data_IF_976435165359
#
_entry.id   IF_976435165359
#
_cell.length_a   1.000
_cell.length_b   1.000
_cell.length_c   1.000
_cell.angle_alpha   90.00
_cell.angle_beta   90.00
_cell.angle_gamma   90.00
#
_symmetry.space_group_name_H-M   'P 1'
#
loop_
_entity.id
_entity.type
_entity.pdbx_description
1 polymer ?
#
# COMPACT_ATOMS: atom_id res chain seq x y z
N UNK A 1 29.14 -10.68 10.06
CA UNK A 1 28.40 -10.61 9.15
C UNK A 1 27.49 -10.21 10.31
N UNK A 2 26.72 -9.48 10.30
CA UNK A 2 26.01 -8.43 11.44
C UNK A 2 23.96 -9.42 10.48
N UNK A 3 23.67 -10.02 11.57
CA UNK A 3 22.45 -10.58 11.35
C UNK A 3 21.52 -9.41 11.86
N UNK A 4 20.72 -8.78 10.77
CA UNK A 4 19.53 -8.08 11.07
C UNK A 4 18.29 -8.85 11.36
N UNK A 5 18.02 -8.90 12.79
CA UNK A 5 16.60 -9.71 12.78
C UNK A 5 15.44 -8.42 13.15
N UNK A 6 14.71 -8.70 12.19
CA UNK A 6 13.35 -7.89 12.28
C UNK A 6 11.92 -8.56 12.62
N UNK A 7 12.08 -7.63 14.07
CA UNK A 7 10.74 -8.40 14.56
C UNK A 7 9.43 -7.77 14.30
N UNK A 8 8.51 -8.73 13.85
CA UNK A 8 7.42 -8.18 13.10
C UNK A 8 6.20 -8.89 13.93
N UNK A 9 5.09 -8.03 14.06
CA UNK A 9 3.85 -8.95 15.05
C UNK A 9 3.11 -9.84 14.13
N UNK A 10 3.08 -10.38 15.37
CA UNK A 10 3.15 -12.43 15.28
C UNK A 10 1.42 -12.42 14.30
N UNK A 11 0.69 -11.56 14.03
CA UNK A 11 -0.49 -11.45 13.29
C UNK A 11 0.07 -11.84 11.66
N UNK A 12 1.22 -11.26 11.21
CA UNK A 12 1.99 -11.77 9.98
C UNK A 12 2.07 -12.83 9.80
N UNK A 13 1.75 -14.25 10.58
CA UNK A 13 2.33 -15.44 10.90
C UNK A 13 3.56 -15.84 10.74
N UNK A 14 3.84 -17.52 9.97
CA UNK A 14 4.91 -17.80 10.51
C UNK A 14 6.29 -17.04 9.86
N UNK A 15 7.41 -17.02 10.52
CA UNK A 15 8.69 -15.71 10.91
C UNK A 15 8.94 -15.75 9.55
N UNK A 16 9.18 -14.36 9.41
CA UNK A 16 9.51 -13.97 8.39
C UNK A 16 11.19 -14.25 7.76
N UNK A 17 11.79 -15.21 7.07
CA UNK A 17 13.00 -15.67 7.11
C UNK A 17 13.35 -14.36 5.88
N UNK A 18 14.10 -13.16 6.73
CA UNK A 18 14.59 -12.49 6.03
C UNK A 18 16.31 -12.71 6.42
N UNK A 19 16.54 -13.67 5.56
CA UNK A 19 17.53 -14.30 5.14
C UNK A 19 18.43 -13.33 3.99
N UNK A 20 19.56 -13.73 4.11
CA UNK A 20 20.59 -13.58 2.78
C UNK A 20 20.30 -14.16 1.30
N UNK A 21 19.17 -14.55 1.20
CA UNK A 21 18.52 -15.09 -0.20
C UNK A 21 17.26 -14.54 -0.47
N UNK A 22 16.20 -13.12 0.06
CA UNK A 22 15.87 -12.74 -0.64
C UNK A 22 14.33 -12.04 0.23
N UNK A 23 13.54 -11.34 -0.31
CA UNK A 23 12.05 -11.14 0.43
C UNK A 23 11.60 -12.55 0.48
N UNK A 24 10.49 -13.01 0.97
CA UNK A 24 9.92 -13.81 1.33
C UNK A 24 8.43 -13.17 0.35
N UNK A 25 8.00 -14.19 -0.71
CA UNK A 25 6.74 -13.66 -1.36
C UNK A 25 5.82 -13.07 -0.24
N UNK A 26 5.52 -13.49 1.16
CA UNK A 26 4.92 -13.36 2.45
C UNK A 26 5.22 -12.16 2.69
N UNK A 27 6.35 -11.48 2.92
CA UNK A 27 6.45 -10.30 2.98
C UNK A 27 6.20 -9.01 2.10
N UNK A 28 6.27 -9.27 0.82
CA UNK A 28 5.96 -8.56 -0.36
C UNK A 28 4.16 -8.78 0.25
N UNK A 29 3.37 -9.45 -0.35
CA UNK A 29 2.24 -9.74 0.38
C UNK A 29 1.63 -8.79 1.48
N UNK A 30 2.07 -9.00 2.58
CA UNK A 30 1.66 -8.15 3.62
C UNK A 30 1.84 -6.76 3.80
N UNK A 31 2.85 -6.27 3.42
CA UNK A 31 3.53 -5.29 2.47
C UNK A 31 2.69 -4.54 1.67
N UNK A 32 1.92 -5.28 1.28
CA UNK A 32 1.41 -4.71 -0.48
C UNK A 32 -0.18 -4.46 -0.27
N UNK A 33 -0.74 -5.18 1.36
CA UNK A 33 -1.88 -5.72 1.92
C UNK A 33 -1.64 -4.26 2.52
N UNK A 34 -0.84 -4.24 3.61
CA UNK A 34 -0.66 -2.74 4.53
C UNK A 34 -1.07 -1.53 3.79
N UNK A 35 0.23 -1.15 2.68
CA UNK A 35 0.03 -0.41 1.97
C UNK A 35 -1.45 0.36 0.96
N UNK A 36 -1.92 -1.18 0.70
CA UNK A 36 -2.75 -0.77 -0.17
C UNK A 36 -4.37 0.04 0.76
N UNK A 37 -4.66 -1.03 1.77
CA UNK A 37 -5.20 -0.20 2.75
C UNK A 37 -5.10 0.92 3.22
N UNK A 38 -3.81 1.28 3.61
CA UNK A 38 -3.43 2.68 4.25
C UNK A 38 -3.84 3.75 2.98
N UNK A 39 -3.28 3.82 1.88
CA UNK A 39 -3.36 4.39 0.93
C UNK A 39 -4.74 4.94 0.79
N UNK A 40 -5.91 4.07 0.13
CA UNK A 40 -6.52 3.47 -0.07
C UNK A 40 -8.38 3.75 0.56
N UNK A 41 -7.76 3.55 1.96
CA UNK A 41 -9.10 3.89 3.33
C UNK A 41 -8.44 5.61 3.72
N UNK A 42 -9.13 6.64 2.81
CA UNK A 42 -8.62 7.71 2.80
C UNK A 42 -10.10 8.22 2.91
N UNK A 43 -9.94 9.83 4.00
CA UNK A 43 -10.86 10.50 4.00
C UNK A 43 -10.26 12.21 4.23
N UNK A 44 -10.86 13.14 4.12
CA UNK A 44 -10.20 14.62 4.56
C UNK A 44 -9.03 14.49 5.62
N UNK A 45 -10.12 14.29 6.79
CA UNK A 45 -9.96 13.67 8.09
C UNK A 45 -9.00 13.13 8.47
N UNK A 46 -8.48 12.04 8.16
CA UNK A 46 -7.45 11.12 8.27
C UNK A 46 -6.17 11.44 7.50
N UNK A 47 -6.34 11.80 6.38
CA UNK A 47 -5.15 12.52 5.27
C UNK A 47 -3.56 12.75 6.18
N UNK A 48 -4.08 13.06 7.08
CA UNK A 48 -2.30 13.76 7.89
C UNK A 48 -2.04 12.17 8.30
N UNK A 49 -2.88 11.28 8.91
CA UNK A 49 -2.33 10.11 9.42
C UNK A 49 -1.88 9.38 8.48
N UNK A 50 -2.50 8.80 7.26
CA UNK A 50 -2.29 8.37 6.11
C UNK A 50 -1.07 8.31 5.68
N UNK A 51 -0.93 10.13 5.25
CA UNK A 51 0.49 10.37 4.75
C UNK A 51 2.02 9.95 5.74
N UNK A 52 1.45 10.42 6.62
CA UNK A 52 2.51 10.15 7.98
C UNK A 52 2.36 8.76 7.92
N UNK A 53 1.92 7.39 7.69
CA UNK A 53 1.88 5.83 7.61
C UNK A 53 2.49 5.74 6.59
N UNK A 54 2.38 6.34 5.35
CA UNK A 54 2.75 5.61 4.21
C UNK A 54 4.39 6.54 3.51
N UNK A 55 4.48 7.77 4.26
CA UNK A 55 6.07 8.10 4.72
C UNK A 55 7.24 7.09 5.26
N UNK A 56 6.59 6.05 6.27
CA UNK A 56 7.21 4.93 7.10
C UNK A 56 7.38 4.01 6.13
N UNK A 57 6.38 3.59 4.93
CA UNK A 57 6.23 2.40 4.44
C UNK A 57 7.21 2.81 3.21
N UNK A 58 7.16 3.86 2.60
CA UNK A 58 7.91 4.22 1.35
C UNK A 58 9.20 4.54 1.38
N UNK A 59 10.14 3.84 -0.08
CA UNK A 59 11.43 4.08 0.15
C UNK A 59 11.71 5.81 -0.42
N UNK A 60 12.69 6.58 0.63
CA UNK A 60 13.08 7.76 0.96
C UNK A 60 12.94 8.85 -0.50
N UNK A 61 13.27 7.98 -1.96
CA UNK A 61 12.84 8.79 -3.20
C UNK A 61 11.51 9.04 -3.54
N UNK A 62 10.43 7.82 -2.91
CA UNK A 62 9.20 7.96 -3.54
C UNK A 62 8.16 8.72 -2.37
N UNK A 63 8.92 9.22 -0.96
CA UNK A 63 7.98 9.45 0.31
C UNK A 63 7.14 11.49 -0.17
N UNK A 64 8.01 11.95 -0.81
CA UNK A 64 7.70 13.23 -1.81
C UNK A 64 6.18 12.96 -2.62
N UNK A 65 6.56 12.23 -3.62
CA UNK A 65 5.33 12.34 -4.37
C UNK A 65 4.35 11.56 -4.19
N UNK A 66 4.38 10.43 -3.00
CA UNK A 66 3.33 9.50 -2.24
C UNK A 66 2.73 10.75 -1.42
N UNK A 67 3.30 11.11 -0.37
CA UNK A 67 2.76 12.20 0.18
C UNK A 67 1.92 13.44 -0.59
N UNK A 68 2.83 13.97 -1.26
CA UNK A 68 2.16 15.41 -2.20
C UNK A 68 0.72 14.36 -3.29
N UNK A 69 0.70 13.35 -3.37
CA UNK A 69 -0.71 12.36 -3.87
C UNK A 69 -1.46 12.17 -2.59
N UNK A 70 -1.04 11.94 -1.67
CA UNK A 70 -2.27 11.70 -0.57
C UNK A 70 -3.09 12.78 -0.09
N UNK A 71 -2.10 13.99 -0.44
CA UNK A 71 -2.80 15.63 0.05
C UNK A 71 -3.78 16.23 -0.77
N UNK A 72 -3.24 15.56 -2.50
CA UNK A 72 -4.02 16.29 -3.66
C UNK A 72 -5.04 15.32 -3.67
N UNK A 73 -5.24 13.86 -3.66
CA UNK A 73 -6.50 13.53 -3.43
C UNK A 73 -7.76 13.40 -1.85
N UNK A 74 -6.83 14.13 -1.15
CA UNK A 74 -7.72 14.45 -0.28
C UNK A 74 -8.41 15.78 0.00
N UNK A 75 -7.70 16.83 -0.66
CA UNK A 75 -8.05 18.10 -1.09
C UNK A 75 -9.31 18.01 -1.95
N UNK A 76 -9.15 17.20 -2.88
CA UNK A 76 -10.16 16.85 -4.07
C UNK A 76 -11.29 15.69 -2.96
N UNK A 77 -11.15 15.34 -2.59
CA UNK A 77 -12.15 14.56 -1.71
C UNK A 77 -12.96 15.72 -0.52
N UNK A 78 -12.12 16.34 -0.11
CA UNK A 78 -13.17 17.35 0.79
C UNK A 78 -13.75 18.34 0.06
N UNK A 79 -13.57 18.99 -0.99
CA UNK A 79 -14.44 19.55 -2.15
C UNK A 79 -15.65 18.80 -2.50
N UNK A 80 -15.64 17.59 -2.01
CA UNK A 80 -16.88 16.98 -2.50
C UNK A 80 -17.68 16.01 -1.78
N UNK A 81 -17.22 16.12 -0.49
CA UNK A 81 -17.82 15.57 0.53
C UNK A 81 -17.43 13.49 0.72
N UNK A 82 -16.20 13.45 -0.10
CA UNK A 82 -15.97 12.41 -0.42
C UNK A 82 -15.17 11.31 0.99
N UNK A 83 -15.15 9.99 0.48
CA UNK A 83 -14.61 9.44 1.24
C UNK A 83 -14.89 7.62 0.72
N UNK A 84 -12.94 7.35 0.89
CA UNK A 84 -13.11 5.48 0.21
C UNK A 84 -12.53 4.67 1.21
N UNK A 85 -12.52 3.20 0.95
CA UNK A 85 -12.34 2.05 1.87
C UNK A 85 -11.44 1.50 0.72
N UNK A 86 -11.15 0.24 0.72
CA UNK A 86 -10.40 -0.61 0.11
C UNK A 86 -10.80 -1.95 0.65
N UNK A 87 -11.06 -2.99 -0.07
CA UNK A 87 -11.12 -4.28 0.42
C UNK A 87 -10.34 -5.33 -0.04
N UNK A 88 -9.30 -5.73 0.52
CA UNK A 88 -8.63 -6.50 -0.72
C UNK A 88 -8.84 -7.83 -0.87
N UNK A 89 -9.16 -8.61 -2.17
CA UNK A 89 -9.59 -9.71 -2.14
C UNK A 89 -8.67 -10.67 -3.09
N UNK A 90 -7.99 -10.68 -3.13
CA UNK A 90 -6.36 -10.81 -3.79
C UNK A 90 -4.82 -10.20 -3.65
N UNK A 91 -4.20 -11.06 -3.76
CA UNK A 91 -2.83 -10.41 -3.84
C UNK A 91 -1.54 -11.43 -4.35
N UNK A 92 -0.63 -11.07 -5.24
CA UNK A 92 0.73 -12.14 -6.12
C UNK A 92 1.54 -11.21 -5.42
N UNK A 93 2.61 -11.86 -5.33
CA UNK A 93 3.54 -11.27 -5.18
C UNK A 93 4.89 -11.76 -6.18
N UNK A 94 5.57 -10.66 -6.86
CA UNK A 94 6.82 -11.27 -7.48
C UNK A 94 7.90 -10.81 -6.24
N UNK A 95 8.82 -11.73 -5.55
CA UNK A 95 10.08 -11.32 -4.91
C UNK A 95 11.36 -10.98 -6.02
N UNK A 96 11.75 -11.62 -6.92
CA UNK A 96 12.40 -11.19 -8.13
C UNK A 96 12.37 -9.72 -8.39
N UNK A 97 11.24 -9.54 -9.04
CA UNK A 97 11.00 -8.21 -9.26
C UNK A 97 10.90 -7.43 -8.35
N UNK A 98 10.97 -7.65 -6.94
CA UNK A 98 9.88 -6.79 -6.11
C UNK A 98 9.00 -5.65 -5.91
N UNK A 99 7.90 -6.66 -6.75
CA UNK A 99 6.80 -6.02 -7.09
C UNK A 99 5.31 -7.18 -6.19
N UNK A 100 4.49 -6.37 -6.65
CA UNK A 100 3.28 -6.87 -5.89
C UNK A 100 1.86 -6.69 -6.41
N UNK A 101 1.11 -7.56 -7.13
CA UNK A 101 -0.47 -6.98 -7.14
C UNK A 101 -1.19 -7.27 -6.25
N UNK A 102 -2.20 -6.29 -6.09
CA UNK A 102 -3.39 -6.46 -5.43
C UNK A 102 -4.90 -6.04 -5.37
N UNK A 103 -5.52 -6.72 -6.18
CA UNK A 103 -6.72 -6.85 -6.20
C UNK A 103 -8.13 -6.94 -5.05
N UNK A 104 -8.96 -6.10 -5.27
CA UNK A 104 -9.80 -6.01 -4.25
C UNK A 104 -10.99 -4.60 -4.78
N UNK A 105 -11.91 -4.59 -3.74
CA UNK A 105 -12.97 -3.36 -4.06
C UNK A 105 -12.63 -1.89 -3.22
N UNK A 106 -12.99 -1.17 -4.38
CA UNK A 106 -12.76 0.11 -3.62
C UNK A 106 -14.41 0.78 -4.28
N UNK A 107 -14.71 1.11 -2.30
CA UNK A 107 -15.74 1.57 -2.35
C UNK A 107 -15.39 3.04 -2.04
N UNK A 108 -16.55 3.85 -2.72
CA UNK A 108 -16.35 5.39 -2.21
C UNK A 108 -17.56 5.66 -2.05
N UNK A 109 -17.80 6.74 -0.99
CA UNK A 109 -19.49 7.49 -0.25
C UNK A 109 -18.84 8.92 -1.58
N UNK A 110 -20.29 9.83 -1.16
CA UNK A 110 -20.42 11.03 -0.96
C UNK A 110 -21.49 11.12 0.15
N UNK A 111 -20.93 11.93 1.06
CA UNK A 111 -21.55 12.23 2.33
C UNK A 111 -21.89 10.91 3.13
N UNK A 112 -23.15 10.36 3.39
CA UNK A 112 -23.70 9.64 3.91
C UNK A 112 -23.75 7.91 2.50
N UNK A 113 -23.95 8.47 1.61
CA UNK A 113 -23.97 7.43 0.47
C UNK A 113 -23.29 7.11 -0.01
N UNK A 114 -23.45 5.35 -0.15
CA UNK A 114 -22.41 4.28 -1.57
C UNK A 114 -22.43 5.02 -2.98
N UNK A 115 -21.56 5.74 -3.18
CA UNK A 115 -21.51 6.27 -4.59
C UNK A 115 -20.84 5.66 -5.38
N UNK A 116 -19.79 4.93 -5.06
CA UNK A 116 -20.00 3.49 -6.08
C UNK A 116 -18.92 2.56 -5.47
N UNK A 117 -19.00 1.13 -5.77
CA UNK A 117 -18.00 -0.01 -5.40
C UNK A 117 -17.89 -0.65 -6.70
N UNK A 118 -16.12 -0.34 -6.74
CA UNK A 118 -15.78 -1.48 -8.24
C UNK A 118 -14.72 -2.38 -7.87
N UNK A 119 -14.59 -2.97 -8.91
CA UNK A 119 -13.13 -3.64 -8.62
C UNK A 119 -12.14 -3.48 -9.32
N UNK A 120 -11.09 -3.18 -8.37
CA UNK A 120 -9.57 -2.61 -8.82
C UNK A 120 -8.05 -3.32 -8.85
N UNK A 121 -7.67 -2.89 -9.54
CA UNK A 121 -6.30 -3.70 -9.33
C UNK A 121 -5.07 -2.82 -9.12
N UNK A 122 -4.53 -3.02 -8.32
CA UNK A 122 -3.17 -1.98 -7.97
C UNK A 122 -1.74 -2.53 -8.03
N UNK A 123 -0.75 -2.11 -9.14
CA UNK A 123 0.39 -2.72 -9.10
C UNK A 123 1.30 -2.20 -8.07
N UNK A 124 2.27 -2.64 -7.26
CA UNK A 124 3.00 -2.17 -6.08
C UNK A 124 4.38 -2.59 -6.66
N UNK A 125 5.18 -1.10 -6.93
CA UNK A 125 6.71 -1.87 -7.09
C UNK A 125 7.51 -1.16 -5.76
N UNK A 126 8.72 -1.98 -5.30
CA UNK A 126 9.24 -2.06 -3.81
C UNK A 126 11.01 -1.61 -4.21
N UNK A 127 11.81 -1.03 -3.23
CA UNK A 127 12.82 -0.93 -3.66
C UNK A 127 13.55 -1.56 -2.26
N UNK A 128 14.74 -2.65 -2.16
CA UNK A 128 15.54 -2.55 -1.06
C UNK A 128 16.98 -1.83 -1.41
N UNK A 129 17.08 -1.00 -0.22
CA UNK A 129 18.70 -0.54 -0.15
C UNK A 129 18.98 -0.99 1.43
N UNK A 130 20.32 -1.54 1.89
CA UNK A 130 20.58 -1.53 2.76
C UNK A 130 20.04 -2.85 3.87
N UNK A 131 19.04 -3.67 2.89
CA UNK A 131 18.17 -4.56 3.72
C UNK A 131 16.87 -3.96 4.45
N UNK A 132 16.62 -2.49 3.99
CA UNK A 132 15.40 -2.38 4.25
C UNK A 132 14.25 -2.03 2.80
N UNK A 133 13.27 -2.48 2.72
CA UNK A 133 12.11 -2.16 1.78
C UNK A 133 11.36 -1.31 2.11
N UNK A 134 11.16 -0.65 0.53
CA UNK A 134 10.23 0.19 0.81
C UNK A 134 9.87 0.98 -0.14
N UNK A 135 8.22 1.18 -0.54
CA UNK A 135 6.85 1.31 -1.60
C UNK A 135 7.97 2.40 -2.46
N UNK A 136 8.00 1.95 -3.77
CA UNK A 136 8.72 3.07 -4.80
C UNK A 136 7.13 3.53 -5.52
N UNK A 137 6.14 2.73 -5.85
CA UNK A 137 5.59 3.26 -6.81
C UNK A 137 3.95 2.66 -6.66
N UNK A 138 2.88 2.79 -6.43
CA UNK A 138 1.51 2.53 -6.43
C UNK A 138 0.70 3.02 -7.25
N UNK A 139 0.00 2.30 -8.16
CA UNK A 139 -0.74 2.40 -9.55
C UNK A 139 -1.97 1.69 -9.58
N UNK A 140 -2.90 2.40 -9.97
CA UNK A 140 -4.19 1.49 -10.88
C UNK A 140 -3.50 0.69 -11.83
N UNK A 141 -3.66 -0.33 -11.82
CA UNK A 141 -3.54 -1.25 -13.52
C UNK A 141 -5.13 -1.06 -14.11
N UNK A 142 -5.76 -0.75 -15.48
CA UNK A 142 -6.52 -1.45 -15.94
C UNK A 142 -6.36 -3.12 -16.13
N UNK A 143 -7.77 -3.55 -15.77
CA UNK A 143 -8.34 -5.05 -16.23
C UNK A 143 -7.85 -5.04 -17.53
N UNK A 144 -7.47 -5.98 -18.10
CA UNK A 144 -7.20 -6.43 -19.45
C UNK A 144 -8.74 -6.98 -19.55
N UNK A 145 -9.07 -6.10 -20.44
CA UNK A 145 -10.82 -6.87 -20.92
C UNK A 145 -10.75 -8.03 -21.89
#
# INVERSE_FOLDING_TARGET
RETVTVLVPATAGPAWEVGSRGTGARYLEDMARTVSVTLLTLTPENAGHVRQAVARLSHASARGAIGAWVEAEAARMAGRDMASAFYPTGIKADPEGLTAEVAGELVTWIGREEASREDRRYRLAFRMDAGRIGLLRFEQTENER
#
